data_IF_765856059389
#
_entry.id   IF_765856059389
#
_cell.length_a   1.000
_cell.length_b   1.000
_cell.length_c   1.000
_cell.angle_alpha   90.00
_cell.angle_beta   90.00
_cell.angle_gamma   90.00
#
_symmetry.space_group_name_H-M   'P 1'
#
loop_
_entity.id
_entity.type
_entity.pdbx_description
1 polymer ?
#
# COMPACT_ATOMS: atom_id res chain seq x y z
N UNK A 1 14.02 32.89 -32.22
CA UNK A 1 12.81 32.31 -32.81
C UNK A 1 11.78 32.27 -31.70
N UNK A 2 10.81 33.15 -32.25
CA UNK A 2 9.39 33.16 -31.30
C UNK A 2 8.76 32.18 -31.29
N UNK A 3 8.99 31.38 -30.59
CA UNK A 3 7.74 30.55 -29.91
C UNK A 3 6.39 31.43 -29.70
N UNK A 4 5.32 31.41 -30.89
CA UNK A 4 4.31 32.02 -30.87
C UNK A 4 3.54 31.66 -29.33
N UNK A 5 3.06 33.03 -28.82
CA UNK A 5 1.89 32.62 -27.67
C UNK A 5 0.81 32.18 -28.11
N UNK A 6 -0.66 31.31 -27.59
CA UNK A 6 -1.23 30.83 -28.12
C UNK A 6 -2.68 31.88 -28.07
N UNK A 7 -2.62 32.36 -29.25
CA UNK A 7 -3.56 33.02 -30.03
C UNK A 7 -5.23 32.02 -30.03
N UNK A 8 -5.98 31.95 -28.79
CA UNK A 8 -6.81 31.84 -28.48
C UNK A 8 -7.78 30.77 -27.55
N UNK A 9 -8.20 31.11 -26.86
CA UNK A 9 -9.18 30.16 -25.89
C UNK A 9 -9.23 28.46 -26.33
N UNK A 10 -9.57 28.48 -27.79
CA UNK A 10 -9.74 27.10 -28.56
C UNK A 10 -8.19 26.19 -28.47
N UNK A 11 -7.11 26.97 -28.42
CA UNK A 11 -6.09 26.26 -28.20
C UNK A 11 -5.49 25.60 -27.09
N UNK A 12 -6.15 26.54 -25.94
CA UNK A 12 -6.04 25.94 -24.49
C UNK A 12 -6.90 25.10 -24.02
N UNK A 13 -8.31 24.86 -24.83
CA UNK A 13 -9.01 24.36 -24.10
C UNK A 13 -8.42 22.99 -24.91
N UNK A 14 -7.71 22.51 -25.92
CA UNK A 14 -7.69 21.56 -26.86
C UNK A 14 -5.76 21.28 -26.07
N UNK A 15 -5.14 21.79 -25.63
CA UNK A 15 -4.06 21.67 -24.53
C UNK A 15 -4.01 20.91 -23.49
N UNK A 16 -5.43 21.62 -22.86
CA UNK A 16 -6.11 21.13 -21.26
C UNK A 16 -6.45 19.46 -21.88
N UNK A 17 -7.80 19.47 -22.41
CA UNK A 17 -7.60 18.26 -23.19
C UNK A 17 -7.30 17.11 -23.18
N UNK A 18 -5.89 17.22 -24.17
CA UNK A 18 -4.64 16.65 -24.00
C UNK A 18 -3.85 15.87 -22.94
N UNK A 19 -3.80 17.24 -22.17
CA UNK A 19 -3.53 17.02 -20.70
C UNK A 19 -4.05 16.05 -19.62
N UNK A 20 -5.43 16.48 -19.74
CA UNK A 20 -6.44 15.55 -19.09
C UNK A 20 -6.49 13.98 -19.86
N UNK A 21 -6.56 14.16 -21.22
CA UNK A 21 -6.52 12.48 -21.44
C UNK A 21 -4.98 11.59 -21.02
N UNK A 22 -3.93 12.31 -21.38
CA UNK A 22 -2.74 11.29 -21.02
C UNK A 22 -2.76 11.10 -19.26
N UNK A 23 -3.16 11.83 -18.52
CA UNK A 23 -3.58 11.90 -17.29
C UNK A 23 -4.11 10.35 -17.05
N UNK A 24 -5.52 10.36 -17.66
CA UNK A 24 -6.37 9.67 -17.56
C UNK A 24 -5.61 8.17 -18.37
N UNK A 25 -5.36 8.29 -19.28
CA UNK A 25 -4.14 6.92 -19.57
C UNK A 25 -3.43 6.28 -19.33
N UNK A 26 -2.93 7.35 -18.27
CA UNK A 26 -1.30 7.20 -17.13
C UNK A 26 -2.08 6.43 -15.78
N UNK A 27 -3.18 6.78 -15.49
CA UNK A 27 -4.11 6.26 -14.67
C UNK A 27 -4.78 4.80 -14.81
N UNK A 28 -5.32 4.94 -16.01
CA UNK A 28 -6.15 3.74 -16.63
C UNK A 28 -4.66 2.61 -16.99
N UNK A 29 -3.78 3.19 -17.28
CA UNK A 29 -2.40 1.87 -17.47
C UNK A 29 -1.83 1.64 -16.60
N UNK A 30 -1.84 1.99 -15.31
CA UNK A 30 -1.90 1.70 -13.87
C UNK A 30 -2.44 0.73 -13.54
N UNK A 31 -3.79 0.97 -13.78
CA UNK A 31 -5.17 0.37 -13.01
C UNK A 31 -4.91 -1.15 -13.67
N UNK A 32 -4.80 -1.38 -15.08
CA UNK A 32 -4.69 -2.45 -15.89
C UNK A 32 -3.88 -3.11 -15.05
N UNK A 33 -2.66 -2.52 -15.38
CA UNK A 33 -1.13 -3.39 -14.64
C UNK A 33 -1.51 -3.80 -13.35
N UNK A 34 -2.16 -3.18 -12.43
CA UNK A 34 -3.50 -3.95 -11.18
C UNK A 34 -3.58 -5.02 -11.16
N UNK A 35 -4.90 -4.54 -12.07
CA UNK A 35 -5.72 -6.24 -12.03
C UNK A 35 -4.90 -6.99 -12.72
N UNK A 36 -3.48 -7.15 -13.64
CA UNK A 36 -3.43 -8.07 -14.29
C UNK A 36 -2.30 -8.63 -13.20
N UNK A 37 -1.56 -8.01 -12.54
CA UNK A 37 -0.61 -8.51 -11.12
C UNK A 37 -1.29 -8.87 -10.48
N UNK A 38 -2.66 -8.70 -9.82
CA UNK A 38 -3.52 -9.71 -9.23
C UNK A 38 -4.19 -10.11 -9.30
N UNK A 39 -4.51 -10.87 -10.43
CA UNK A 39 -4.50 -12.48 -11.61
C UNK A 39 -3.32 -13.19 -11.51
N UNK A 40 -2.09 -12.76 -11.45
CA UNK A 40 -1.11 -13.10 -11.64
C UNK A 40 -0.84 -14.06 -10.47
N UNK A 41 -1.04 -12.99 -9.63
CA UNK A 41 -0.96 -13.66 -8.08
C UNK A 41 -1.75 -14.52 -7.27
N UNK A 42 -3.14 -14.77 -7.83
CA UNK A 42 -3.83 -15.33 -7.97
C UNK A 42 -3.69 -16.89 -8.53
N UNK A 43 -2.58 -16.78 -9.46
CA UNK A 43 -2.37 -18.18 -10.73
C UNK A 43 -1.29 -18.78 -9.69
N UNK A 44 -0.44 -18.39 -8.77
CA UNK A 44 0.54 -18.86 -7.38
C UNK A 44 0.03 -19.70 -6.54
N UNK A 45 -1.09 -20.17 -6.72
CA UNK A 45 -1.78 -20.50 -5.52
C UNK A 45 -1.85 -22.36 -5.17
N UNK A 46 -0.55 -22.53 -5.59
CA UNK A 46 -0.63 -23.96 -5.37
C UNK A 46 -1.32 -25.18 -6.14
N UNK A 47 -2.35 -24.70 -6.48
CA UNK A 47 -3.30 -25.90 -7.29
C UNK A 47 -3.48 -26.00 -8.05
N UNK A 48 -2.92 -25.09 -9.17
CA UNK A 48 -2.58 -25.05 -11.07
C UNK A 48 -3.91 -24.34 -11.23
N UNK A 49 -4.74 -23.71 -10.51
CA UNK A 49 -5.68 -22.91 -10.79
C UNK A 49 -5.10 -21.73 -12.18
N UNK A 50 -5.65 -21.93 -12.96
CA UNK A 50 -5.70 -21.31 -14.35
C UNK A 50 -5.72 -19.49 -14.51
N UNK A 51 -5.12 -18.53 -14.89
CA UNK A 51 -4.93 -17.38 -14.70
C UNK A 51 -6.33 -16.83 -14.98
N UNK A 52 -7.25 -17.27 -16.02
CA UNK A 52 -8.45 -16.88 -16.65
C UNK A 52 -9.35 -17.53 -15.13
N UNK A 53 -9.67 -19.16 -15.02
CA UNK A 53 -10.01 -19.86 -14.22
C UNK A 53 -10.51 -19.10 -12.58
N UNK A 54 -9.18 -18.01 -12.52
CA UNK A 54 -9.01 -17.28 -11.25
C UNK A 54 -10.19 -16.19 -11.43
N UNK A 55 -10.43 -15.43 -12.53
CA UNK A 55 -10.92 -14.55 -12.67
C UNK A 55 -12.62 -14.68 -12.77
N UNK A 56 -12.68 -16.21 -13.21
CA UNK A 56 -13.93 -16.65 -13.48
C UNK A 56 -14.55 -17.11 -11.79
N UNK A 57 -13.77 -17.28 -11.00
CA UNK A 57 -14.10 -17.65 -9.81
C UNK A 57 -14.44 -16.48 -8.79
N UNK A 58 -13.45 -15.25 -9.05
CA UNK A 58 -13.96 -13.78 -8.74
C UNK A 58 -15.46 -13.16 -8.92
N UNK A 59 -15.09 -14.03 -10.15
CA UNK A 59 -16.83 -13.40 -10.80
C UNK A 59 -17.66 -14.00 -10.75
N UNK A 60 -17.96 -15.36 -10.74
CA UNK A 60 -19.09 -15.96 -10.02
C UNK A 60 -18.95 -16.04 -8.72
N UNK A 61 -18.60 -15.63 -7.91
CA UNK A 61 -18.72 -16.16 -6.53
C UNK A 61 -19.59 -13.95 -6.54
N UNK A 62 -19.11 -13.59 -6.53
CA UNK A 62 -19.83 -12.00 -6.72
C UNK A 62 -20.75 -12.26 -7.62
N UNK A 63 -21.08 -12.88 -8.33
CA UNK A 63 -22.92 -13.07 -8.55
C UNK A 63 -23.49 -14.33 -7.67
N UNK A 64 -22.87 -14.50 -6.70
CA UNK A 64 -23.70 -15.16 -5.79
C UNK A 64 -23.51 -16.98 -6.47
N UNK A 65 -22.86 -17.69 -7.18
CA UNK A 65 -22.84 -18.67 -7.84
C UNK A 65 -22.40 -19.73 -6.11
N UNK A 66 -22.86 -20.56 -5.73
CA UNK A 66 -22.75 -21.78 -5.35
C UNK A 66 -22.56 -23.22 -5.94
N UNK A 67 -21.51 -23.75 -5.26
CA UNK A 67 -20.33 -25.12 -5.53
C UNK A 67 -20.84 -25.87 -4.47
N UNK A 68 -21.39 -27.13 -4.71
CA UNK A 68 -21.78 -28.43 -4.58
C UNK A 68 -20.46 -28.49 -2.97
N UNK A 69 -20.55 -28.65 -1.81
CA UNK A 69 -19.76 -28.74 -0.75
C UNK A 69 -18.88 -29.80 -0.62
N UNK A 70 -17.62 -29.78 -0.81
CA UNK A 70 -16.63 -30.59 -0.94
C UNK A 70 -15.97 -30.73 -2.34
N UNK A 71 -16.92 -30.15 -3.49
CA UNK A 71 -16.24 -30.71 -4.76
C UNK A 71 -15.09 -29.85 -4.67
N UNK A 72 -13.88 -30.25 -5.86
CA UNK A 72 -13.29 -29.68 -6.32
C UNK A 72 -13.44 -27.89 -6.52
N UNK A 73 -13.91 -27.53 -7.47
CA UNK A 73 -14.98 -26.06 -7.54
C UNK A 73 -14.93 -25.22 -6.34
N UNK A 74 -15.54 -26.25 -5.21
CA UNK A 74 -15.77 -25.39 -4.29
C UNK A 74 -14.71 -25.14 -3.35
N UNK A 75 -13.48 -25.97 -3.55
CA UNK A 75 -12.17 -25.55 -2.89
C UNK A 75 -11.33 -24.62 -3.58
N UNK A 76 -11.36 -24.34 -4.89
CA UNK A 76 -10.85 -23.10 -5.51
C UNK A 76 -11.61 -22.90 -5.14
N UNK A 77 -13.31 -22.05 -5.03
CA UNK A 77 -13.59 -20.59 -4.95
C UNK A 77 -13.24 -20.41 -3.41
N UNK A 78 -13.18 -21.33 -2.16
CA UNK A 78 -12.94 -21.15 -1.05
C UNK A 78 -11.29 -20.52 -0.62
N UNK A 79 -10.36 -21.40 -1.45
CA UNK A 79 -9.26 -20.52 -1.28
C UNK A 79 -8.77 -19.28 -1.98
N UNK A 80 -9.67 -19.09 -3.04
CA UNK A 80 -9.28 -17.83 -3.87
C UNK A 80 -9.89 -16.86 -2.76
N UNK A 81 -11.53 -16.73 -2.33
CA UNK A 81 -12.21 -15.99 -1.82
C UNK A 81 -11.36 -15.72 -0.27
N UNK A 82 -10.92 -16.77 0.43
CA UNK A 82 -10.77 -16.66 2.22
C UNK A 82 -9.43 -16.54 2.04
N UNK A 83 -8.48 -16.66 1.11
CA UNK A 83 -6.91 -16.64 1.42
C UNK A 83 -6.48 -15.72 0.44
N UNK A 84 -6.59 -15.66 -0.65
CA UNK A 84 -5.86 -15.23 -1.62
C UNK A 84 -6.50 -13.49 -1.85
N UNK A 85 -8.08 -12.92 -1.94
CA UNK A 85 -8.60 -12.33 -1.76
C UNK A 85 -8.38 -11.02 -1.15
N UNK A 86 -8.48 -11.41 0.34
CA UNK A 86 -7.76 -10.75 1.68
C UNK A 86 -6.76 -10.23 1.39
N UNK A 87 -5.51 -10.82 0.81
CA UNK A 87 -4.18 -10.72 0.49
C UNK A 87 -4.18 -9.44 -0.67
N UNK A 88 -4.32 -10.02 -1.40
CA UNK A 88 -4.70 -8.29 -2.74
C UNK A 88 -5.13 -7.43 -2.06
N UNK A 89 -6.43 -7.29 -1.42
CA UNK A 89 -6.96 -6.05 -0.74
C UNK A 89 -6.26 -5.75 0.19
N UNK A 90 -5.34 -5.71 1.01
CA UNK A 90 -4.51 -5.61 1.75
C UNK A 90 -3.38 -4.94 1.35
N UNK A 91 -2.50 -5.80 0.07
CA UNK A 91 -1.24 -5.30 -0.71
C UNK A 91 -1.98 -4.37 -1.46
N UNK A 92 -2.79 -4.18 -1.84
CA UNK A 92 -3.71 -2.48 -2.31
C UNK A 92 -3.84 -1.36 -1.54
N UNK A 93 -4.22 -1.43 -0.66
CA UNK A 93 -4.87 -0.67 0.55
C UNK A 93 -3.15 -0.07 0.94
N UNK A 94 -2.48 -1.26 1.49
CA UNK A 94 -1.24 -0.67 1.67
C UNK A 94 -0.59 -0.32 0.75
N UNK A 95 -0.32 -0.48 -0.22
CA UNK A 95 0.38 0.81 -1.54
C UNK A 95 -0.14 1.90 -1.67
N UNK A 96 -1.68 2.24 -1.82
CA UNK A 96 -2.36 3.13 -1.90
C UNK A 96 -1.34 4.21 -0.68
N UNK A 97 -1.83 3.39 0.80
CA UNK A 97 -1.26 4.60 2.01
C UNK A 97 0.35 4.79 1.65
N UNK A 98 1.63 3.81 1.32
CA UNK A 98 2.23 3.93 1.57
C UNK A 98 2.52 5.21 0.39
N UNK A 99 2.19 4.97 -1.21
CA UNK A 99 2.16 6.39 -1.82
C UNK A 99 1.59 7.74 -1.76
N UNK A 100 0.74 7.56 -0.75
CA UNK A 100 0.26 9.08 -0.46
C UNK A 100 0.93 9.40 0.65
N UNK A 101 1.71 8.29 1.70
CA UNK A 101 2.89 9.03 2.85
C UNK A 101 3.81 9.30 1.93
N UNK A 102 4.05 8.55 0.63
CA UNK A 102 5.46 9.34 -0.24
C UNK A 102 5.54 10.44 -0.66
N UNK A 103 3.98 10.58 -1.12
CA UNK A 103 4.24 12.25 -1.54
C UNK A 103 3.96 13.29 -0.83
N UNK A 104 3.15 13.25 0.35
CA UNK A 104 3.33 13.78 1.52
C UNK A 104 4.78 14.56 2.27
N UNK A 105 5.42 13.32 2.58
CA UNK A 105 6.78 13.32 2.64
C UNK A 105 8.01 14.21 1.98
N UNK A 106 7.65 13.86 0.84
CA UNK A 106 8.37 14.28 -0.15
C UNK A 106 8.18 15.77 -0.60
N UNK A 107 6.78 16.06 -0.44
CA UNK A 107 6.33 17.54 -0.58
C UNK A 107 6.70 18.53 0.79
N UNK A 108 6.93 17.47 1.80
CA UNK A 108 7.08 18.45 3.17
C UNK A 108 8.72 18.50 3.79
N UNK A 109 9.52 17.66 3.27
CA UNK A 109 10.78 17.95 2.96
C UNK A 109 11.61 17.83 1.86
N UNK A 110 10.44 18.57 0.67
CA UNK A 110 11.24 19.35 -0.31
C UNK A 110 12.19 18.53 -0.92
N UNK A 111 12.22 17.11 -0.84
CA UNK A 111 13.01 16.19 -1.50
C UNK A 111 12.62 14.83 -2.18
N UNK A 112 13.07 14.64 -3.34
CA UNK A 112 11.89 13.53 -4.11
C UNK A 112 12.99 12.54 -3.92
N UNK A 113 13.72 12.38 -2.98
CA UNK A 113 14.06 10.99 -2.23
C UNK A 113 14.14 10.51 -0.84
N UNK A 114 12.90 11.32 -0.33
CA UNK A 114 12.09 10.73 0.72
C UNK A 114 10.95 9.94 0.44
N UNK A 115 11.52 9.22 2.03
CA UNK A 115 10.84 7.64 1.49
C UNK A 115 10.09 7.69 3.03
N UNK A 116 9.01 6.96 2.88
CA UNK A 116 8.20 6.80 4.60
C UNK A 116 8.98 5.68 5.31
N UNK A 117 9.77 4.96 4.55
CA UNK A 117 10.86 3.65 5.46
C UNK A 117 11.95 4.30 6.08
N UNK A 118 12.46 5.74 5.58
CA UNK A 118 13.36 6.02 6.16
C UNK A 118 13.41 7.05 7.53
N UNK A 119 11.74 6.63 8.00
CA UNK A 119 11.26 7.53 9.35
C UNK A 119 11.62 6.38 10.54
N UNK A 120 12.18 4.98 10.01
CA UNK A 120 12.31 4.36 11.73
C UNK A 120 10.72 3.57 11.98
N UNK A 121 9.27 4.77 11.57
CA UNK A 121 7.97 3.96 11.64
C UNK A 121 8.04 2.31 11.25
N UNK A 122 8.24 1.92 10.23
CA UNK A 122 7.73 0.59 9.51
C UNK A 122 8.98 -0.04 10.71
N UNK A 123 10.23 0.32 11.14
CA UNK A 123 10.83 -0.64 12.01
C UNK A 123 10.17 -1.24 13.51
N UNK A 124 9.96 0.09 13.97
CA UNK A 124 8.91 0.29 15.35
C UNK A 124 7.61 -0.63 15.01
N UNK A 125 6.88 -0.76 14.28
CA UNK A 125 6.36 -1.79 13.63
C UNK A 125 6.26 -3.49 14.06
N UNK A 126 7.54 -3.10 12.73
CA UNK A 126 8.13 -4.76 12.84
C UNK A 126 8.38 -5.02 14.57
N UNK A 127 9.28 -4.01 14.69
CA UNK A 127 9.21 -4.73 15.82
C UNK A 127 8.02 -5.16 16.86
N UNK A 128 7.43 -4.10 17.14
CA UNK A 128 5.79 -4.15 18.02
C UNK A 128 5.15 -5.70 17.61
N UNK A 129 5.11 -5.53 16.41
CA UNK A 129 4.60 -7.19 15.92
C UNK A 129 5.44 -8.48 16.19
N UNK A 130 6.57 -8.30 16.05
CA UNK A 130 7.91 -9.34 16.85
C UNK A 130 7.23 -9.62 18.25
N UNK A 131 8.11 -8.60 18.93
CA UNK A 131 6.97 -8.34 20.22
C UNK A 131 5.96 -9.74 20.57
N UNK A 132 5.19 -9.27 20.25
CA UNK A 132 3.40 -9.83 20.19
C UNK A 132 3.46 -11.65 19.24
N UNK A 133 4.33 -11.98 18.78
CA UNK A 133 4.55 -13.17 18.13
C UNK A 133 5.42 -13.93 18.81
N UNK A 134 6.14 -13.31 19.69
CA UNK A 134 7.24 -14.31 20.28
C UNK A 134 6.76 -14.46 21.43
N UNK A 135 6.31 -12.94 22.57
CA UNK A 135 6.15 -13.14 23.94
C UNK A 135 4.64 -13.61 23.92
N UNK A 136 3.75 -13.05 22.86
CA UNK A 136 2.28 -13.36 23.18
C UNK A 136 1.93 -12.41 24.18
N UNK A 137 2.65 -11.08 24.39
CA UNK A 137 2.11 -10.40 24.83
C UNK A 137 1.38 -8.87 24.20
N UNK A 138 0.30 -9.03 24.31
CA UNK A 138 -0.38 -7.70 23.45
C UNK A 138 -0.87 -6.74 24.33
N UNK A 139 -1.00 -5.52 23.67
CA UNK A 139 -1.28 -4.25 24.44
C UNK A 139 -3.23 -4.51 24.68
N UNK A 140 -4.06 -5.11 24.14
CA UNK A 140 -5.34 -5.46 23.19
C UNK A 140 -5.50 -6.75 24.25
N UNK A 141 -6.60 -6.75 25.18
CA UNK A 141 -7.28 -7.95 25.23
C UNK A 141 -7.71 -8.95 24.33
N UNK A 142 -7.70 -8.38 23.28
CA UNK A 142 -8.09 -8.81 21.69
C UNK A 142 -7.14 -9.93 21.25
N UNK A 143 -7.59 -11.30 22.04
CA UNK A 143 -6.74 -12.48 20.65
C UNK A 143 -6.71 -12.72 19.81
N UNK A 144 -5.55 -13.38 19.43
CA UNK A 144 -4.99 -13.57 17.40
C UNK A 144 -4.23 -12.40 16.81
N UNK A 145 -4.77 -12.57 15.50
CA UNK A 145 -3.76 -12.04 14.66
C UNK A 145 -4.62 -10.13 15.04
N UNK A 146 -4.92 -9.91 15.61
CA UNK A 146 -5.81 -8.55 16.01
C UNK A 146 -4.51 -7.76 17.08
N UNK A 147 -4.96 -8.80 18.00
CA UNK A 147 -3.21 -8.43 18.70
C UNK A 147 -2.23 -8.21 19.02
N UNK A 148 -1.45 -8.39 17.18
CA UNK A 148 -0.38 -8.35 16.31
C UNK A 148 -0.33 -7.04 15.84
N UNK A 149 -1.68 -6.26 15.43
CA UNK A 149 -1.86 -5.21 14.42
C UNK A 149 -1.58 -4.12 15.59
N UNK A 150 -2.63 -4.36 16.54
CA UNK A 150 -2.43 -3.47 17.80
C UNK A 150 -1.32 -3.15 18.26
N UNK A 151 -0.05 -4.49 18.35
CA UNK A 151 1.13 -3.97 19.50
C UNK A 151 2.00 -3.44 17.89
N UNK A 152 1.83 -3.97 16.49
CA UNK A 152 2.79 -2.93 15.27
C UNK A 152 2.50 -2.01 15.50
N UNK A 153 0.79 -1.35 15.58
CA UNK A 153 0.97 0.13 16.10
C UNK A 153 1.56 0.93 16.94
N UNK A 154 1.45 0.14 18.10
CA UNK A 154 1.98 0.87 18.93
C UNK A 154 3.25 0.83 18.71
N UNK A 155 4.56 -0.07 18.22
CA UNK A 155 5.52 0.12 18.06
C UNK A 155 6.03 1.11 16.94
N UNK A 156 5.05 1.16 16.02
CA UNK A 156 4.80 2.31 14.96
C UNK A 156 4.77 3.82 15.52
N UNK A 157 4.15 4.03 16.30
CA UNK A 157 3.65 5.09 17.00
C UNK A 157 5.05 5.78 17.88
N UNK A 158 5.69 4.61 18.44
CA UNK A 158 7.10 4.99 18.72
C UNK A 158 8.10 6.01 18.36
N UNK A 159 8.69 5.58 17.28
CA UNK A 159 9.70 6.56 16.74
C UNK A 159 8.79 7.83 15.78
N UNK A 160 7.80 7.69 15.12
CA UNK A 160 6.63 8.68 15.02
C UNK A 160 6.27 9.54 16.18
N UNK A 161 6.44 9.39 17.74
CA UNK A 161 6.43 10.68 18.38
C UNK A 161 7.81 11.18 18.65
N UNK A 162 8.87 10.09 18.85
CA UNK A 162 9.97 10.96 19.21
C UNK A 162 10.49 11.54 17.79
N UNK A 163 10.18 11.25 16.93
CA UNK A 163 10.78 12.23 15.32
C UNK A 163 9.49 13.42 15.37
N UNK A 164 8.71 13.56 15.98
CA UNK A 164 7.49 15.17 16.38
C UNK A 164 8.14 15.58 17.29
N UNK A 165 8.47 15.09 18.29
CA UNK A 165 9.04 16.09 20.01
C UNK A 165 10.51 16.75 19.42
N UNK A 166 11.41 15.76 18.85
CA UNK A 166 11.91 16.05 18.35
C UNK A 166 12.40 17.29 17.48
N UNK A 167 11.69 17.08 16.16
CA UNK A 167 11.21 18.40 15.48
C UNK A 167 10.71 19.51 15.86
N UNK A 168 10.07 19.30 17.01
CA UNK A 168 9.72 20.51 17.44
C UNK A 168 10.40 21.09 18.83
N UNK A 169 11.40 20.18 19.55
CA UNK A 169 12.74 20.96 19.85
C UNK A 169 13.45 21.55 18.94
N UNK A 170 14.18 21.00 18.65
CA UNK A 170 15.18 21.34 17.23
C UNK A 170 14.76 21.69 16.00
N UNK A 171 15.32 23.09 15.49
CA UNK A 171 14.77 23.32 14.18
C UNK A 171 15.05 22.49 13.34
N UNK A 172 14.93 21.51 12.89
CA UNK A 172 15.60 20.12 11.69
C UNK A 172 15.38 21.13 10.43
N UNK A 173 16.78 20.56 9.58
CA UNK A 173 16.34 20.55 8.25
C UNK A 173 16.02 19.32 7.60
N UNK A 174 15.66 19.27 6.52
CA UNK A 174 15.06 18.19 5.96
C UNK A 174 15.86 16.97 6.16
N UNK A 175 17.33 17.32 5.67
CA UNK A 175 18.41 16.18 5.69
C UNK A 175 18.58 15.80 7.29
N UNK A 176 18.81 16.45 8.08
CA UNK A 176 18.51 15.99 9.53
C UNK A 176 17.59 15.26 9.92
N UNK A 177 16.27 15.26 9.64
CA UNK A 177 15.07 14.54 9.47
C UNK A 177 15.10 13.07 9.00
N UNK A 178 15.72 13.15 7.90
CA UNK A 178 16.38 11.99 7.31
C UNK A 178 17.24 11.14 8.11
N UNK A 179 18.66 11.72 8.69
CA UNK A 179 19.12 11.29 9.31
C UNK A 179 19.20 10.57 10.70
N UNK A 180 17.85 11.47 11.55
CA UNK A 180 17.30 11.03 12.30
C UNK A 180 16.37 9.77 12.43
N UNK A 181 15.23 9.92 11.38
CA UNK A 181 14.64 8.78 11.06
C UNK A 181 15.27 7.18 10.93
N UNK A 182 16.74 7.35 10.20
CA UNK A 182 17.67 6.48 9.62
C UNK A 182 18.27 5.71 10.47
N UNK A 183 18.92 6.69 11.59
CA UNK A 183 19.06 6.00 12.91
C UNK A 183 18.26 5.48 13.81
N UNK A 184 16.73 6.06 13.95
CA UNK A 184 15.62 5.31 14.31
C UNK A 184 15.50 4.14 13.68
N UNK A 185 15.57 3.56 12.51
CA UNK A 185 15.99 2.38 11.97
C UNK A 185 16.71 1.59 12.32
N UNK A 186 17.73 2.26 13.04
CA UNK A 186 19.26 1.29 13.07
C UNK A 186 18.81 0.60 14.95
N UNK A 187 17.68 1.43 15.34
CA UNK A 187 17.56 0.94 17.17
C UNK A 187 16.33 0.00 16.52
N UNK A 188 15.61 -0.24 16.05
CA UNK A 188 14.57 -0.88 16.08
C UNK A 188 14.96 -1.97 14.59
#
# INVERSE_FOLDING_TARGET
>A
MSEGLPTGCEDLEVQYRAYLLRKVLFIAFFVIGCVVIAGISLTFNGRGIGFLDCYKYVVDHLLGATYEYRSPEWFDDYVIWNKYMPRIAIAIISGCGLAVCGVIMQSVLANPLADPYTTGVSDGGTLGATVAIITGLTFSNIAGSMGIVTNAFIGAMIPAVILILLSSAVRMSPATCILVGTAMSGIF
#
